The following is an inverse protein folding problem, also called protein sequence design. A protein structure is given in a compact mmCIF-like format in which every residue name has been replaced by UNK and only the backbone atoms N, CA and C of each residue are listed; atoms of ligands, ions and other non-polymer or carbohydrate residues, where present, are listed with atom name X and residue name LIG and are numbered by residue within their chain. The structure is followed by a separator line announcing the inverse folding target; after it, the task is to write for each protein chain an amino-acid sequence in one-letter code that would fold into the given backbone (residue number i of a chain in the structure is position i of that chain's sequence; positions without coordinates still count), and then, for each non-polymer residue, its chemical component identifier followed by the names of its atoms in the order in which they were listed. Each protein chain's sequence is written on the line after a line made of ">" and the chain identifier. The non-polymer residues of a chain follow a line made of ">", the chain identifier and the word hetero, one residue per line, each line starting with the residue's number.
data_IF_601376728891
#
_entry.id   IF_601376728891
#
_cell.length_a   1.000
_cell.length_b   1.000
_cell.length_c   1.000
_cell.angle_alpha   90.00
_cell.angle_beta   90.00
_cell.angle_gamma   90.00
#
_symmetry.space_group_name_H-M   'P 1'
#
loop_
_entity.id
_entity.type
_entity.pdbx_description
1 polymer ?
#
# COMPACT_ATOMS: atom_id res chain seq x y z
N UNK A 1 -13.04 -15.58 -4.00
CA UNK A 1 -14.14 -16.19 -4.34
C UNK A 1 -15.12 -15.30 -5.74
N UNK A 2 -15.06 -15.84 -7.24
CA UNK A 2 -15.47 -15.19 -8.10
C UNK A 2 -16.52 -14.39 -7.95
N UNK A 3 -17.24 -14.54 -7.14
CA UNK A 3 -18.85 -13.53 -7.53
C UNK A 3 -18.83 -11.99 -6.59
N UNK A 4 -17.66 -11.93 -5.74
CA UNK A 4 -17.36 -11.06 -5.36
C UNK A 4 -16.63 -9.77 -6.59
N UNK A 5 -15.86 -10.06 -7.27
CA UNK A 5 -15.39 -9.72 -8.59
C UNK A 5 -16.33 -8.20 -8.84
N UNK A 6 -17.44 -8.29 -9.80
CA UNK A 6 -18.27 -7.39 -10.13
C UNK A 6 -18.33 -6.59 -9.30
N UNK A 7 -18.45 -6.38 -7.98
CA UNK A 7 -19.19 -5.33 -6.84
C UNK A 7 -17.35 -3.99 -6.72
N UNK A 8 -16.25 -4.76 -6.87
CA UNK A 8 -15.06 -3.89 -6.89
C UNK A 8 -14.73 -3.37 -8.06
N UNK A 9 -14.64 -4.02 -9.14
CA UNK A 9 -14.48 -3.89 -10.52
C UNK A 9 -14.69 -2.42 -11.55
N UNK A 10 -14.34 -1.54 -11.41
CA UNK A 10 -15.03 -0.92 -12.61
C UNK A 10 -15.59 -0.83 -14.01
N UNK A 11 -14.66 -1.78 -14.18
CA UNK A 11 -14.71 -2.40 -15.72
C UNK A 11 -16.58 -3.22 -15.79
N UNK A 12 -16.11 -3.51 -17.18
CA UNK A 12 -17.63 -4.24 -17.73
C UNK A 12 -17.63 -5.99 -17.58
N UNK A 13 -18.33 -6.53 -16.58
CA UNK A 13 -18.09 -7.70 -15.97
C UNK A 13 -18.46 -9.09 -16.91
N UNK A 14 -19.08 -8.18 -18.28
CA UNK A 14 -19.35 -9.50 -19.35
C UNK A 14 -18.23 -9.16 -20.30
N UNK A 15 -17.23 -8.25 -19.99
CA UNK A 15 -16.24 -8.54 -21.19
C UNK A 15 -15.32 -9.95 -20.83
N UNK A 16 -14.30 -9.79 -21.75
CA UNK A 16 -13.47 -10.98 -21.91
C UNK A 16 -12.85 -11.05 -20.56
N UNK A 17 -12.12 -9.99 -20.12
CA UNK A 17 -11.45 -9.57 -18.64
C UNK A 17 -12.27 -9.99 -17.52
N UNK A 18 -13.33 -9.44 -17.56
CA UNK A 18 -14.62 -9.73 -16.04
C UNK A 18 -14.41 -11.25 -16.21
N UNK A 19 -14.66 -11.64 -17.28
CA UNK A 19 -14.94 -13.17 -17.85
C UNK A 19 -13.86 -14.07 -16.89
N UNK A 20 -12.83 -13.82 -17.22
CA UNK A 20 -11.47 -13.92 -16.97
C UNK A 20 -11.27 -14.16 -15.70
N UNK A 21 -11.54 -12.85 -15.04
CA UNK A 21 -11.25 -12.55 -13.27
C UNK A 21 -12.24 -13.42 -12.44
N UNK A 22 -13.48 -13.66 -13.14
CA UNK A 22 -14.52 -14.78 -12.48
C UNK A 22 -14.07 -16.15 -12.20
N UNK A 23 -13.38 -16.48 -13.74
CA UNK A 23 -13.04 -17.82 -13.88
C UNK A 23 -11.29 -17.78 -13.56
N UNK A 24 -10.55 -16.90 -12.91
CA UNK A 24 -9.74 -17.16 -12.01
C UNK A 24 -8.52 -17.66 -13.30
N UNK A 25 -8.26 -17.04 -14.79
CA UNK A 25 -8.03 -17.57 -15.43
C UNK A 25 -6.53 -17.34 -15.37
N UNK A 26 -5.79 -17.90 -15.45
CA UNK A 26 -4.24 -18.03 -14.78
C UNK A 26 -3.60 -17.51 -16.52
N UNK A 27 -3.91 -17.70 -17.41
CA UNK A 27 -3.10 -17.02 -18.66
C UNK A 27 -4.30 -15.79 -19.35
N UNK A 28 -5.30 -15.20 -18.44
CA UNK A 28 -5.36 -13.81 -18.94
C UNK A 28 -4.41 -13.12 -18.75
N UNK A 29 -5.13 -11.56 -18.93
CA UNK A 29 -4.14 -10.17 -18.68
C UNK A 29 -4.24 -10.50 -17.36
N UNK A 30 -3.19 -9.86 -16.78
CA UNK A 30 -2.97 -9.48 -15.15
C UNK A 30 -4.14 -8.41 -14.52
N UNK A 31 -4.39 -8.97 -13.99
CA UNK A 31 -5.42 -8.10 -12.70
C UNK A 31 -5.33 -8.43 -11.33
N UNK A 32 -4.16 -7.67 -10.86
CA UNK A 32 -4.06 -7.38 -9.05
C UNK A 32 -4.41 -6.28 -8.67
N UNK A 33 -4.98 -6.08 -7.52
CA UNK A 33 -5.22 -5.12 -6.72
C UNK A 33 -4.61 -5.11 -5.45
N UNK A 34 -3.60 -4.43 -4.88
CA UNK A 34 -2.83 -4.21 -4.00
C UNK A 34 -3.98 -3.92 -2.63
N UNK A 35 -3.91 -4.66 -1.79
CA UNK A 35 -4.76 -4.63 -0.64
C UNK A 35 -3.93 -3.99 0.46
N UNK A 36 -2.32 -4.26 0.89
CA UNK A 36 -1.72 -3.98 1.82
C UNK A 36 -0.38 -3.39 1.44
N UNK A 37 0.05 -2.61 2.22
CA UNK A 37 1.84 -2.24 1.87
C UNK A 37 2.43 -2.23 3.26
N UNK A 38 3.81 -3.13 3.29
CA UNK A 38 4.32 -3.54 4.40
C UNK A 38 5.72 -3.56 4.49
N UNK A 39 6.43 -2.79 5.59
CA UNK A 39 7.72 -2.57 5.49
C UNK A 39 8.65 -3.95 5.86
N UNK A 40 9.47 -4.19 5.26
CA UNK A 40 9.89 -5.21 5.52
C UNK A 40 11.79 -4.85 6.01
N UNK A 41 12.21 -4.85 7.26
CA UNK A 41 13.46 -4.31 7.63
C UNK A 41 14.98 -4.83 6.02
N UNK A 42 14.58 -5.94 5.81
CA UNK A 42 15.14 -6.40 4.61
C UNK A 42 15.48 -6.13 2.58
N UNK A 43 13.73 -6.21 2.56
CA UNK A 43 13.40 -6.08 1.32
C UNK A 43 12.48 -4.66 1.30
N UNK A 44 12.19 -3.55 2.25
CA UNK A 44 11.91 -2.50 1.89
C UNK A 44 10.77 -2.49 2.17
N UNK A 45 9.79 -1.92 0.88
CA UNK A 45 7.97 -2.18 0.73
C UNK A 45 7.66 -2.99 -0.19
N UNK A 46 6.95 -3.73 0.34
CA UNK A 46 6.43 -5.28 0.11
C UNK A 46 4.71 -5.12 -0.34
N UNK A 47 4.31 -5.20 -1.10
CA UNK A 47 3.26 -4.73 -1.89
C UNK A 47 2.22 -6.03 -1.83
N UNK A 48 1.22 -6.22 -0.97
CA UNK A 48 0.42 -7.59 -1.17
C UNK A 48 -0.80 -7.32 -1.76
N UNK A 49 -1.50 -8.19 -2.11
CA UNK A 49 -2.21 -8.22 -3.04
C UNK A 49 -2.81 -9.47 -3.44
N UNK A 50 -4.08 -9.45 -4.08
CA UNK A 50 -4.76 -10.53 -4.62
C UNK A 50 -4.77 -10.68 -6.39
N UNK A 51 -4.45 -11.37 -7.02
CA UNK A 51 -4.20 -11.65 -8.38
C UNK A 51 -5.84 -12.14 -8.62
N UNK A 52 -6.23 -11.58 -9.56
CA UNK A 52 -8.03 -12.07 -9.84
C UNK A 52 -8.15 -12.56 -11.46
N UNK A 53 -6.84 -12.29 -12.34
CA UNK A 53 -6.85 -12.83 -13.70
C UNK A 53 -5.07 -12.99 -13.77
N UNK A 54 -4.92 -13.83 -14.75
CA UNK A 54 -3.58 -13.66 -14.94
C UNK A 54 -2.42 -14.64 -14.35
N UNK A 55 -0.67 -13.73 -14.43
CA UNK A 55 -0.18 -14.05 -13.20
C UNK A 55 0.85 -13.24 -12.90
N UNK A 56 1.70 -13.33 -11.62
CA UNK A 56 2.49 -11.97 -11.97
C UNK A 56 3.92 -13.11 -11.70
N UNK A 57 5.19 -12.44 -12.40
CA UNK A 57 6.52 -13.15 -12.53
C UNK A 57 7.28 -12.49 -12.02
N UNK A 58 8.80 -12.83 -11.33
CA UNK A 58 9.58 -12.71 -10.83
C UNK A 58 10.33 -11.94 -11.88
N UNK A 59 10.88 -10.52 -11.80
CA UNK A 59 11.94 -9.60 -13.18
C UNK A 59 10.61 -8.81 -14.56
N UNK A 60 9.20 -9.28 -14.31
CA UNK A 60 8.71 -8.94 -15.30
C UNK A 60 7.97 -7.05 -15.00
N UNK A 61 7.55 -6.57 -15.89
CA UNK A 61 7.38 -5.16 -15.93
C UNK A 61 5.54 -4.46 -15.73
N UNK A 62 5.43 -4.60 -14.97
CA UNK A 62 3.80 -3.95 -14.44
C UNK A 62 3.42 -2.51 -14.63
N UNK A 63 2.21 -2.00 -14.94
CA UNK A 63 1.83 -0.88 -14.29
C UNK A 63 1.32 -0.89 -13.25
N UNK A 64 1.33 0.17 -12.39
CA UNK A 64 0.57 0.84 -11.29
C UNK A 64 -0.64 1.70 -11.88
N UNK A 65 -1.44 1.30 -11.71
CA UNK A 65 -2.64 1.95 -12.88
C UNK A 65 -2.66 3.75 -12.29
N UNK A 66 -2.24 4.76 -13.12
CA UNK A 66 -2.24 5.86 -13.29
C UNK A 66 -0.71 6.27 -12.66
N UNK A 67 -0.11 5.31 -12.72
CA UNK A 67 1.09 5.73 -12.91
C UNK A 67 1.67 5.99 -14.24
N UNK A 68 2.73 6.81 -14.73
CA UNK A 68 3.73 7.24 -15.84
C UNK A 68 4.33 6.02 -16.83
N UNK A 69 4.70 5.41 -15.83
CA UNK A 69 5.93 4.19 -16.20
C UNK A 69 5.63 3.01 -15.74
N UNK A 70 5.96 1.75 -16.27
CA UNK A 70 6.16 0.23 -15.97
C UNK A 70 7.19 0.42 -14.59
N UNK A 71 6.99 -0.50 -13.58
CA UNK A 71 7.83 -0.81 -13.18
C UNK A 71 7.83 -2.30 -12.68
N UNK A 72 9.63 -2.78 -12.29
CA UNK A 72 9.87 -4.03 -12.76
C UNK A 72 9.96 -4.52 -11.15
N UNK A 73 8.84 -5.32 -11.50
CA UNK A 73 9.06 -6.88 -9.80
C UNK A 73 10.16 -7.76 -9.64
N UNK A 74 10.76 -7.16 -8.77
CA UNK A 74 12.24 -7.62 -8.12
C UNK A 74 12.03 -8.75 -7.68
N UNK A 75 10.85 -9.39 -6.76
CA UNK A 75 10.75 -10.32 -6.08
C UNK A 75 8.84 -10.90 -5.61
N UNK A 76 8.62 -12.13 -6.02
CA UNK A 76 7.41 -12.60 -5.66
C UNK A 76 7.38 -13.90 -4.54
N UNK A 77 6.53 -13.45 -4.31
CA UNK A 77 6.59 -14.45 -2.83
C UNK A 77 4.87 -14.56 -2.38
N UNK A 78 4.91 -15.65 -1.67
CA UNK A 78 3.21 -16.46 -1.31
C UNK A 78 3.24 -15.77 0.27
N UNK A 79 2.75 -15.50 0.55
CA UNK A 79 2.17 -15.34 2.62
C UNK A 79 1.52 -17.04 2.88
N UNK A 80 2.42 -17.12 3.74
CA UNK A 80 1.80 -18.26 4.41
C UNK A 80 1.90 -18.05 5.70
N UNK A 81 0.96 -17.88 6.86
CA UNK A 81 0.96 -17.03 8.13
C UNK A 81 1.72 -15.68 7.84
N UNK A 82 2.67 -15.94 8.58
CA UNK A 82 4.07 -14.68 8.90
C UNK A 82 5.25 -15.10 7.85
N UNK A 83 5.13 -16.05 7.22
CA UNK A 83 6.15 -16.56 6.49
C UNK A 83 6.15 -15.43 4.85
N UNK A 84 6.76 -15.06 4.12
CA UNK A 84 7.18 -14.75 3.06
C UNK A 84 8.09 -15.99 2.14
N UNK A 85 7.37 -17.15 1.55
CA UNK A 85 8.20 -17.79 0.61
C UNK A 85 8.41 -17.22 -0.94
N UNK A 86 8.97 -16.76 -1.36
CA UNK A 86 9.64 -16.57 -2.39
C UNK A 86 9.60 -17.26 -3.52
N UNK A 87 8.91 -17.39 -4.53
CA UNK A 87 8.65 -17.98 -5.64
C UNK A 87 8.63 -17.49 -7.15
N UNK A 88 8.57 -18.22 -7.98
CA UNK A 88 8.89 -17.88 -9.69
C UNK A 88 7.59 -16.98 -10.18
N UNK A 89 6.59 -17.29 -9.78
CA UNK A 89 5.37 -16.79 -10.24
C UNK A 89 4.35 -17.56 -9.11
N UNK A 90 3.03 -16.15 -9.47
CA UNK A 90 2.04 -16.37 -8.60
C UNK A 90 1.16 -16.46 -9.58
N UNK A 91 -0.31 -17.28 -9.53
CA UNK A 91 -1.32 -17.45 -10.48
C UNK A 91 -2.73 -16.66 -9.83
N UNK A 92 -3.67 -16.29 -10.63
CA UNK A 92 -4.65 -15.66 -10.43
C UNK A 92 -5.81 -16.69 -9.69
N UNK A 93 -6.30 -15.93 -8.31
CA UNK A 93 -7.31 -17.08 -7.19
C UNK A 93 -5.88 -16.82 -6.00
N UNK A 94 -4.77 -16.18 -5.92
CA UNK A 94 -3.82 -16.32 -5.15
C UNK A 94 -3.54 -15.02 -4.15
N UNK A 95 -3.03 -14.64 -3.29
CA UNK A 95 -2.77 -13.87 -2.80
C UNK A 95 -0.82 -13.28 -2.96
N UNK A 96 -0.16 -12.59 -3.80
CA UNK A 96 0.97 -12.36 -3.65
C UNK A 96 1.27 -11.57 -2.90
N UNK A 97 2.64 -11.16 -2.49
CA UNK A 97 3.48 -10.42 -2.20
C UNK A 97 4.50 -9.76 -3.15
N UNK A 98 4.67 -8.95 -3.47
CA UNK A 98 6.00 -7.98 -4.55
C UNK A 98 6.66 -7.18 -3.84
N UNK A 99 7.65 -6.92 -4.39
CA UNK A 99 8.89 -5.94 -4.18
C UNK A 99 9.20 -5.13 -5.49
N UNK A 100 9.76 -4.18 -5.21
CA UNK A 100 10.13 -3.09 -6.20
C UNK A 100 9.10 -2.08 -7.01
N UNK A 101 7.66 -2.25 -6.62
CA UNK A 101 6.84 -0.99 -6.96
C UNK A 101 6.67 -0.25 -6.21
N UNK A 102 7.58 1.02 -6.71
CA UNK A 102 7.05 2.26 -5.91
C UNK A 102 5.95 3.34 -5.83
N UNK A 103 5.27 2.75 -7.06
CA UNK A 103 4.37 3.55 -7.08
C UNK A 103 2.59 2.93 -6.18
N UNK A 104 3.35 1.46 -5.44
CA UNK A 104 2.66 0.66 -4.92
C UNK A 104 2.08 2.07 -3.53
N UNK A 105 0.06 1.53 -3.49
CA UNK A 105 -0.37 1.98 -2.72
C UNK A 105 -1.32 1.03 -2.14
N UNK A 106 -2.42 1.03 -0.84
CA UNK A 106 -3.45 0.14 -0.93
C UNK A 106 -4.36 0.64 -1.64
N UNK A 107 -5.20 -0.33 -2.57
CA UNK A 107 -6.14 -0.06 -3.21
C UNK A 107 -5.73 0.36 -4.79
N UNK A 108 -4.48 0.63 -4.97
CA UNK A 108 -3.82 0.40 -6.51
C UNK A 108 -4.51 -0.88 -7.27
N UNK A 109 -4.03 -0.69 -8.00
CA UNK A 109 -4.56 -1.75 -9.78
C UNK A 109 -3.60 -2.25 -10.19
N UNK A 110 -2.50 -3.25 -10.45
CA UNK A 110 -1.54 -3.82 -11.56
C UNK A 110 -2.27 -4.74 -12.64
N UNK A 111 -1.10 -3.71 -13.65
CA UNK A 111 -1.79 -4.69 -14.99
C UNK A 111 -0.08 -4.54 -15.91
N UNK A 112 -0.50 -5.33 -16.93
CA UNK A 112 0.79 -4.92 -18.06
C UNK A 112 0.13 -4.29 -19.08
N UNK A 113 -1.11 -3.89 -18.85
CA UNK A 113 -1.31 -2.85 -19.77
C UNK A 113 -1.77 -1.41 -19.31
N UNK A 114 -1.19 -0.57 -19.66
CA UNK A 114 -1.29 0.78 -19.15
C UNK A 114 -3.00 1.06 -18.71
N UNK A 115 -3.47 0.84 -19.76
CA UNK A 115 -5.34 1.22 -19.96
C UNK A 115 -5.99 0.58 -19.19
N UNK A 116 -5.90 -0.32 -18.65
CA UNK A 116 -6.44 -1.23 -17.99
C UNK A 116 -7.75 -0.80 -16.59
N UNK A 117 -8.48 -0.75 -17.11
CA UNK A 117 -9.82 -0.19 -15.70
C UNK A 117 -9.53 -0.73 -14.51
N UNK A 118 -9.15 0.32 -13.54
CA UNK A 118 -8.61 -0.14 -12.38
C UNK A 118 -9.87 -0.74 -11.25
N UNK A 119 -9.64 -1.15 -10.33
CA UNK A 119 -10.47 -1.87 -9.12
C UNK A 119 -11.15 -0.38 -8.24
N UNK A 120 -12.13 -0.67 -7.58
CA UNK A 120 -13.02 0.29 -7.00
C UNK A 120 -11.31 1.00 -6.17
N UNK A 121 -11.07 2.54 -5.68
CA UNK A 121 -10.32 2.67 -4.71
C UNK A 121 -10.62 2.40 -3.50
N UNK A 122 -10.03 1.92 -2.42
CA UNK A 122 -10.34 1.84 -1.36
C UNK A 122 -10.56 3.25 -0.32
N UNK A 123 -11.23 3.04 0.07
CA UNK A 123 -11.63 4.92 0.34
C UNK A 123 -12.14 4.54 1.95
N UNK A 124 -11.48 5.36 2.63
CA UNK A 124 -12.09 5.44 3.96
C UNK A 124 -13.33 6.35 4.06
N UNK A 125 -14.73 5.81 4.34
CA UNK A 125 -16.13 6.38 4.57
C UNK A 125 -15.85 7.55 6.06
N UNK A 126 -14.82 7.33 6.47
CA UNK A 126 -14.73 8.48 7.66
C UNK A 126 -13.36 9.36 7.44
N UNK A 127 -13.42 10.50 7.55
CA UNK A 127 -12.70 11.64 7.80
C UNK A 127 -11.88 11.51 8.80
N UNK A 128 -10.58 11.72 8.80
CA UNK A 128 -9.78 11.82 10.08
C UNK A 128 -10.52 12.51 11.51
N UNK A 129 -10.54 11.80 12.60
CA UNK A 129 -11.25 13.05 13.67
C UNK A 129 -10.21 13.57 14.61
N UNK A 130 -9.03 13.09 14.34
CA UNK A 130 -8.04 13.57 15.36
C UNK A 130 -6.86 13.93 14.74
N UNK A 131 -6.14 15.40 14.80
CA UNK A 131 -5.16 15.87 14.01
C UNK A 131 -3.84 15.32 15.38
N UNK A 132 -2.88 15.09 15.64
CA UNK A 132 -1.94 15.90 16.19
C UNK A 132 -0.60 15.80 15.37
N UNK A 133 0.23 17.22 16.13
CA UNK A 133 1.53 17.90 15.49
C UNK A 133 2.52 16.67 15.82
N UNK A 134 3.20 16.25 15.00
CA UNK A 134 4.28 15.25 15.31
C UNK A 134 5.80 16.38 14.78
N UNK A 135 6.89 15.91 15.59
CA UNK A 135 8.22 16.54 15.62
C UNK A 135 9.22 15.78 15.90
N UNK A 136 10.36 15.49 15.25
CA UNK A 136 11.52 14.61 15.31
C UNK A 136 12.43 15.45 16.49
N UNK A 137 12.69 14.54 17.00
CA UNK A 137 13.78 14.90 18.06
C UNK A 137 14.93 16.04 17.69
N UNK A 138 15.45 15.43 16.20
CA UNK A 138 16.42 16.21 16.11
C UNK A 138 15.55 16.85 14.86
N UNK A 139 16.62 17.81 14.52
CA UNK A 139 16.09 18.87 12.94
C UNK A 139 16.56 18.05 11.49
N UNK A 140 18.18 16.65 12.00
CA UNK A 140 18.95 16.38 11.45
C UNK A 140 18.18 14.88 10.65
N UNK A 141 17.26 14.68 11.55
CA UNK A 141 16.54 13.06 10.78
C UNK A 141 15.31 13.74 10.58
N UNK A 142 14.69 14.74 10.11
CA UNK A 142 13.67 15.45 9.56
C UNK A 142 13.20 14.75 8.11
N UNK A 143 14.43 14.61 7.42
CA UNK A 143 13.72 14.11 6.13
C UNK A 143 13.46 12.18 6.16
N UNK A 144 14.26 12.13 6.86
CA UNK A 144 13.79 10.29 7.22
C UNK A 144 12.59 10.52 8.08
N UNK A 145 12.39 11.20 8.70
CA UNK A 145 10.98 11.06 9.41
C UNK A 145 9.72 11.63 8.41
N UNK A 146 9.88 12.26 7.83
CA UNK A 146 9.00 12.97 6.81
C UNK A 146 8.58 11.56 5.83
N UNK A 147 10.08 11.04 5.57
CA UNK A 147 10.14 9.50 4.46
C UNK A 147 9.02 8.40 5.04
N UNK A 148 9.22 7.87 6.42
CA UNK A 148 8.53 7.34 7.04
C UNK A 148 7.41 7.51 7.53
N UNK A 149 6.76 8.76 7.72
CA UNK A 149 5.27 9.15 7.89
C UNK A 149 4.63 8.90 6.48
N UNK A 150 5.06 9.03 5.20
CA UNK A 150 4.46 8.54 3.99
C UNK A 150 4.42 7.45 4.05
N UNK A 151 5.73 6.27 4.12
CA UNK A 151 5.51 5.03 4.33
C UNK A 151 4.45 4.56 5.06
N UNK A 152 3.85 4.91 6.38
CA UNK A 152 2.65 4.77 7.17
C UNK A 152 1.63 5.15 6.37
N UNK A 153 1.22 6.51 6.12
CA UNK A 153 0.12 6.39 4.75
C UNK A 153 -0.13 6.06 3.88
N UNK A 154 0.80 5.71 2.93
CA UNK A 154 0.69 4.33 1.81
C UNK A 154 0.31 3.01 2.50
N UNK A 155 0.79 2.24 3.68
CA UNK A 155 0.28 1.40 4.07
C UNK A 155 -1.32 1.61 5.33
N UNK A 156 -1.59 2.23 5.74
CA UNK A 156 -2.73 3.04 6.00
C UNK A 156 -3.59 3.68 5.69
N UNK A 157 -4.52 3.54 4.92
CA UNK A 157 -5.45 4.58 4.04
C UNK A 157 -6.02 5.81 4.90
N UNK A 158 -6.09 4.87 5.98
CA UNK A 158 -7.02 5.96 7.14
C UNK A 158 -6.00 7.31 7.90
N UNK A 159 -4.65 6.98 7.69
CA UNK A 159 -3.90 7.89 8.05
C UNK A 159 -3.62 8.88 6.92
N UNK A 160 -3.28 10.27 7.29
CA UNK A 160 -3.49 11.53 6.46
C UNK A 160 -1.92 12.14 7.02
N UNK A 161 -0.99 12.43 6.59
CA UNK A 161 0.11 13.33 6.79
C UNK A 161 0.31 14.64 6.08
N UNK A 162 -0.16 15.78 6.32
CA UNK A 162 0.40 17.26 6.18
C UNK A 162 1.79 17.36 6.50
N UNK A 163 2.76 18.19 5.77
CA UNK A 163 3.76 18.61 6.02
C UNK A 163 3.63 19.76 5.99
N UNK A 164 4.11 20.72 7.08
CA UNK A 164 4.33 22.05 6.79
C UNK A 164 5.38 22.44 6.70
N UNK A 165 5.97 22.62 5.31
CA UNK A 165 7.36 23.05 4.94
C UNK A 165 8.02 24.32 5.20
N UNK A 166 7.56 25.56 6.08
CA UNK A 166 7.56 26.64 6.70
C UNK A 166 8.16 25.92 8.11
N UNK A 167 7.14 25.96 8.92
CA UNK A 167 7.63 25.72 10.11
C UNK A 167 9.01 24.10 10.30
N UNK A 168 8.49 22.78 9.48
CA UNK A 168 8.79 21.62 9.76
C UNK A 168 7.87 21.13 10.28
N UNK A 169 6.87 21.00 10.94
CA UNK A 169 6.02 20.40 11.49
C UNK A 169 5.21 19.52 10.71
N UNK A 170 4.90 17.94 11.02
CA UNK A 170 4.34 17.31 10.38
C UNK A 170 2.78 17.34 11.00
N UNK A 171 1.59 17.18 10.23
CA UNK A 171 0.64 16.85 11.01
C UNK A 171 0.32 15.83 10.46
N UNK A 172 -0.03 14.79 11.70
CA UNK A 172 -0.25 13.41 11.57
C UNK A 172 -2.06 13.23 12.16
N UNK A 173 -3.02 12.86 11.03
CA UNK A 173 -4.27 12.65 11.31
C UNK A 173 -4.56 11.54 10.97
N UNK A 174 -5.65 11.21 11.79
CA UNK A 174 -6.27 9.33 12.17
C UNK A 174 -7.50 9.28 12.53
N UNK A 175 -8.08 8.06 12.49
CA UNK A 175 -9.44 7.82 12.74
C UNK A 175 -9.64 7.55 14.81
N UNK A 176 -8.37 8.24 15.84
CA UNK A 176 -8.57 8.28 16.81
C UNK A 176 -7.20 8.43 17.97
N UNK A 177 -7.29 8.88 19.00
CA UNK A 177 -6.12 9.17 19.89
C UNK A 177 -5.52 7.61 20.05
N UNK A 178 -5.70 6.46 20.01
CA UNK A 178 -5.61 4.98 20.13
C UNK A 178 -4.77 5.08 18.94
N UNK A 179 -5.17 4.97 17.93
CA UNK A 179 -4.70 5.05 16.09
C UNK A 179 -3.38 5.45 16.38
N UNK A 180 -3.55 6.70 16.38
CA UNK A 180 -1.85 7.65 16.30
C UNK A 180 -0.92 7.13 17.29
N UNK A 181 -1.44 6.83 18.86
CA UNK A 181 -0.43 6.45 19.41
C UNK A 181 -0.06 4.75 19.47
N UNK A 182 -1.01 4.01 18.90
CA UNK A 182 0.32 2.83 17.73
C UNK A 182 1.14 3.37 16.83
N UNK A 183 0.54 4.38 15.95
CA UNK A 183 1.55 4.73 14.70
C UNK A 183 2.56 5.04 15.09
N UNK A 184 2.90 6.23 16.18
CA UNK A 184 4.04 6.60 16.46
C UNK A 184 4.56 5.50 17.20
N UNK A 185 3.91 4.77 17.90
CA UNK A 185 4.80 3.66 18.57
C UNK A 185 5.70 2.72 17.75
N UNK A 186 4.64 2.58 16.62
CA UNK A 186 4.98 1.60 15.30
C UNK A 186 6.26 2.29 14.48
N UNK A 187 6.48 3.88 14.63
CA UNK A 187 7.54 4.55 13.32
C UNK A 187 8.88 4.59 14.93
N UNK A 188 8.64 4.26 16.35
CA UNK A 188 9.63 4.02 16.89
C UNK A 188 10.31 2.68 17.64
N UNK A 189 9.83 1.89 17.25
CA UNK A 189 9.95 0.16 17.15
C UNK A 189 10.45 -0.26 15.90
N UNK A 190 10.44 0.34 14.43
CA UNK A 190 10.89 0.50 13.54
C UNK A 190 12.88 0.26 13.12
N UNK A 191 13.27 -0.71 12.92
CA UNK A 191 14.72 -0.41 13.76
C UNK A 191 15.59 0.77 12.49
N UNK A 192 14.89 1.78 11.74
CA UNK A 192 15.44 2.98 11.49
C UNK A 192 15.37 4.04 12.53
N UNK A 193 16.50 3.72 13.39
CA UNK A 193 16.79 5.00 14.07
C UNK A 193 16.17 5.92 14.38
N UNK A 194 14.82 5.89 14.94
CA UNK A 194 14.19 6.99 15.18
C UNK A 194 14.11 7.31 16.74
N UNK A 195 14.85 8.05 17.57
CA UNK A 195 14.70 7.92 18.47
C UNK A 195 13.70 9.16 18.90
N UNK A 196 12.91 8.77 20.03
CA UNK A 196 11.60 8.85 20.70
C UNK A 196 10.78 10.77 19.64
N UNK A 197 9.78 10.51 19.78
CA UNK A 197 8.76 11.23 19.06
C UNK A 197 8.31 11.96 20.81
N UNK A 198 7.87 13.21 20.77
CA UNK A 198 7.29 13.83 21.89
C UNK A 198 6.17 14.33 21.35
N UNK A 199 4.51 13.65 21.24
CA UNK A 199 3.13 13.74 21.53
C UNK A 199 3.02 15.44 22.18
N UNK A 200 2.75 16.56 21.22
CA UNK A 200 2.37 17.37 22.13
C UNK A 200 0.72 17.24 22.77
N UNK A 201 1.16 17.53 24.07
CA UNK A 201 -0.02 17.32 24.65
C UNK A 201 -1.52 18.03 24.53
N UNK A 202 -2.48 16.99 24.26
CA UNK A 202 -3.65 18.43 23.73
C UNK A 202 -4.15 19.59 23.59
N UNK A 203 -3.70 20.56 23.31
CA UNK A 203 -4.79 21.92 23.45
C UNK A 203 -5.73 21.76 22.78
N UNK A 204 -6.78 21.19 23.54
CA UNK A 204 -8.44 21.49 23.16
C UNK A 204 -8.38 23.14 22.66
N UNK A 205 -9.14 23.65 22.26
CA UNK A 205 -9.75 24.39 21.72
C UNK A 205 -11.25 24.33 20.69
#
# INVERSE_FOLDING_TARGET
>A
QPYRIPNIWNGDADSAIGKAMVACDPEAELAMMITRIWMDPHAGEVAVGRIYSGAINQGESVYAIGAAKPERVQQVAMMVGADRITVPKVVAGNIAAITGIKSAAAGVTLSRDKDFTPFEAIRHYSDPVVTVAVEPKSMKDLPKFIDALRSLAKADASLQVTTNQETGEALLAGMGELHLEITVYRIEEEPVSYTHLTLPTSSQV
#
